data_IF_498327895647
#
_entry.id   IF_498327895647
#
_cell.length_a   1.000
_cell.length_b   1.000
_cell.length_c   1.000
_cell.angle_alpha   90.00
_cell.angle_beta   90.00
_cell.angle_gamma   90.00
#
_symmetry.space_group_name_H-M   'P 1'
#
loop_
_entity.id
_entity.type
_entity.pdbx_description
1 polymer ?
#
# COMPACT_ATOMS: atom_id res chain seq x y z
N UNK A 1 -10.96 9.22 -3.09
CA UNK A 1 -9.87 9.94 -2.34
C UNK A 1 -8.73 9.98 -2.83
N UNK A 2 -7.58 10.94 -2.54
CA UNK A 2 -6.47 10.68 -3.26
C UNK A 2 -5.57 11.16 -2.15
N UNK A 3 -4.38 10.28 -1.62
CA UNK A 3 -3.06 10.67 -1.39
C UNK A 3 -1.95 10.79 -1.81
N UNK A 4 -1.10 12.16 -1.97
CA UNK A 4 0.31 12.44 -2.36
C UNK A 4 1.43 12.22 -1.10
N UNK A 5 2.17 11.80 -1.08
CA UNK A 5 3.03 11.69 -0.28
C UNK A 5 5.13 10.88 -0.76
N UNK A 6 6.07 11.43 -0.46
CA UNK A 6 6.87 10.55 -0.61
C UNK A 6 7.36 9.96 0.55
N UNK A 7 7.77 8.27 0.44
CA UNK A 7 8.32 7.61 1.05
C UNK A 7 9.65 6.59 0.44
N UNK A 8 10.69 6.42 1.25
CA UNK A 8 11.30 5.35 0.47
C UNK A 8 11.06 4.12 0.02
N UNK A 9 11.57 3.57 -1.09
CA UNK A 9 11.31 2.31 -1.88
C UNK A 9 12.61 1.28 -1.39
N UNK A 10 12.09 0.31 -0.58
CA UNK A 10 12.77 -0.72 -0.34
C UNK A 10 12.43 -2.14 -0.94
N UNK A 11 13.52 -3.05 -0.96
CA UNK A 11 13.57 -4.04 -1.39
C UNK A 11 13.42 -4.97 -0.56
N UNK A 12 12.29 -5.92 -0.89
CA UNK A 12 11.97 -7.22 0.11
C UNK A 12 12.98 -8.02 0.06
N UNK A 13 13.41 -8.92 1.38
CA UNK A 13 15.16 -9.51 1.40
C UNK A 13 15.05 -11.05 0.78
N UNK A 14 13.68 -11.42 0.42
CA UNK A 14 13.55 -12.83 0.12
C UNK A 14 14.76 -13.14 -1.05
N UNK A 15 15.66 -14.46 -1.02
CA UNK A 15 16.59 -14.74 -1.62
C UNK A 15 16.06 -14.58 -3.30
N UNK A 16 14.61 -15.23 -3.55
CA UNK A 16 14.11 -14.72 -4.60
C UNK A 16 13.77 -13.92 -5.19
N UNK A 17 13.59 -13.12 -4.38
CA UNK A 17 11.89 -12.19 -4.38
C UNK A 17 12.24 -10.78 -5.37
N UNK A 18 11.74 -10.40 -6.05
CA UNK A 18 11.79 -9.05 -7.17
C UNK A 18 10.43 -8.22 -6.31
N UNK A 19 10.55 -8.11 -5.23
CA UNK A 19 8.82 -7.23 -4.83
C UNK A 19 9.88 -5.96 -4.33
N UNK A 20 9.03 -4.94 -5.06
CA UNK A 20 10.06 -3.48 -3.87
C UNK A 20 8.55 -3.06 -2.96
N UNK A 21 8.59 -2.24 -2.18
CA UNK A 21 7.33 -2.03 -1.11
C UNK A 21 7.92 -0.41 -1.28
N UNK A 22 6.89 0.63 -0.46
CA UNK A 22 6.75 1.37 -0.05
C UNK A 22 5.79 1.61 1.12
N UNK A 23 6.50 1.87 2.60
CA UNK A 23 5.70 2.00 3.56
C UNK A 23 4.91 3.52 3.75
N UNK A 24 3.68 3.12 3.57
CA UNK A 24 2.85 4.62 3.61
C UNK A 24 3.60 5.65 5.19
N UNK A 25 3.10 6.83 4.78
CA UNK A 25 3.24 7.85 6.49
C UNK A 25 1.87 7.41 7.11
N UNK A 26 2.20 7.22 8.74
CA UNK A 26 1.52 6.61 9.44
C UNK A 26 -0.12 7.37 9.28
N UNK A 27 -0.31 8.34 9.03
CA UNK A 27 -1.09 9.65 9.21
C UNK A 27 -2.16 9.42 7.64
N UNK A 28 -1.19 8.47 6.59
CA UNK A 28 -2.20 7.95 5.71
C UNK A 28 -2.48 6.74 5.53
N UNK A 29 -1.88 5.93 6.53
CA UNK A 29 -1.97 4.37 6.98
C UNK A 29 -3.63 4.70 7.80
N UNK A 30 -3.81 5.23 9.20
CA UNK A 30 -4.56 5.46 10.14
C UNK A 30 -5.61 5.76 8.95
N UNK A 31 -5.82 7.08 8.28
CA UNK A 31 -7.07 7.49 7.69
C UNK A 31 -6.92 6.14 6.13
N UNK A 32 -6.51 5.49 6.18
CA UNK A 32 -7.02 4.44 4.83
C UNK A 32 -7.93 3.39 6.18
N UNK A 33 -7.07 2.79 7.52
CA UNK A 33 -7.73 1.84 8.05
C UNK A 33 -9.00 1.70 8.62
N UNK A 34 -8.86 3.28 9.38
CA UNK A 34 -10.26 4.00 9.50
C UNK A 34 -11.77 4.02 8.99
N UNK A 35 -11.20 3.72 7.39
CA UNK A 35 -12.39 3.87 6.35
C UNK A 35 -12.87 2.75 5.43
N UNK A 36 -11.47 2.22 5.39
CA UNK A 36 -11.37 0.87 5.05
C UNK A 36 -10.95 -0.59 5.20
N UNK A 37 -10.18 -0.34 6.75
CA UNK A 37 -9.59 -2.13 6.66
C UNK A 37 -10.81 -2.16 7.84
N UNK A 38 -11.19 -3.64 7.91
CA UNK A 38 -11.68 -4.27 8.74
C UNK A 38 -11.17 -5.76 8.85
N UNK A 39 -10.97 -6.75 9.92
CA UNK A 39 -10.53 -7.67 10.43
C UNK A 39 -11.65 -8.96 9.11
N UNK A 40 -12.69 -8.94 8.70
CA UNK A 40 -13.31 -9.26 7.92
C UNK A 40 -13.34 -9.27 6.59
N UNK A 41 -12.35 -8.54 5.69
CA UNK A 41 -12.21 -8.11 4.71
C UNK A 41 -11.49 -9.63 3.89
N UNK A 42 -12.30 -10.10 2.63
CA UNK A 42 -11.00 -10.98 1.71
C UNK A 42 -9.92 -10.41 1.31
N UNK A 43 -8.68 -11.65 1.24
CA UNK A 43 -7.90 -11.59 0.65
C UNK A 43 -6.74 -10.50 1.75
N UNK A 44 -6.68 -11.16 2.98
CA UNK A 44 -6.14 -10.40 4.11
C UNK A 44 -6.09 -9.27 3.95
N UNK A 45 -7.28 -8.65 4.30
CA UNK A 45 -7.82 -6.97 4.95
C UNK A 45 -7.10 -6.44 3.63
N UNK A 46 -6.64 -6.71 2.79
CA UNK A 46 -6.30 -5.87 1.67
C UNK A 46 -7.35 -4.77 0.72
N UNK A 47 -6.48 -3.67 1.02
CA UNK A 47 -7.74 -2.59 0.25
C UNK A 47 -7.10 -2.20 -1.30
N UNK A 48 -8.13 -1.99 -1.94
CA UNK A 48 -7.56 -2.09 -3.68
C UNK A 48 -7.04 -0.64 -3.76
N UNK A 49 -6.26 0.08 -4.36
CA UNK A 49 -5.97 0.95 -5.00
C UNK A 49 -5.46 0.92 -6.45
N UNK A 50 -5.66 2.35 -6.58
CA UNK A 50 -4.69 2.77 -7.90
C UNK A 50 -3.73 3.79 -7.61
N UNK A 51 -2.43 3.41 -7.82
CA UNK A 51 -1.26 4.20 -7.94
C UNK A 51 -1.05 4.56 -8.62
N UNK A 52 0.03 6.35 -8.62
CA UNK A 52 0.48 6.42 -9.65
C UNK A 52 2.18 6.77 -8.99
N UNK A 53 2.73 6.79 -9.95
CA UNK A 53 4.71 7.16 -10.01
C UNK A 53 4.73 7.82 -11.09
N UNK A 54 5.69 9.10 -10.99
CA UNK A 54 5.45 9.80 -12.48
C UNK A 54 4.25 9.43 -13.12
N UNK A 55 4.68 9.69 -14.67
CA UNK A 55 3.90 9.26 -15.80
C UNK A 55 2.78 7.50 -15.60
N UNK A 56 3.10 7.10 -14.42
CA UNK A 56 3.03 5.44 -14.76
C UNK A 56 2.05 5.53 -13.65
N UNK A 57 0.67 4.70 -14.01
CA UNK A 57 -0.39 4.22 -13.39
C UNK A 57 -0.76 2.85 -13.41
N UNK A 58 -1.27 2.05 -12.05
CA UNK A 58 -1.24 0.69 -12.01
C UNK A 58 -2.67 0.46 -10.89
N UNK A 59 -2.66 -0.75 -11.15
CA UNK A 59 -4.01 -1.12 -10.13
C UNK A 59 -3.36 -2.19 -9.22
N UNK A 60 -3.20 -2.00 -7.87
CA UNK A 60 -2.37 -2.68 -6.90
C UNK A 60 -3.34 -2.69 -5.66
N UNK A 61 -2.39 -3.32 -4.65
CA UNK A 61 -3.35 -3.33 -3.33
C UNK A 61 -2.66 -2.54 -1.71
N UNK A 62 -3.31 -2.05 -0.74
CA UNK A 62 -2.42 -1.98 0.29
C UNK A 62 -2.97 -3.07 0.93
N UNK A 63 -1.60 -3.49 2.18
CA UNK A 63 -1.72 -4.55 2.94
C UNK A 63 -1.69 -4.03 4.36
N UNK A 64 -2.73 -4.15 5.24
CA UNK A 64 -2.89 -3.84 6.72
C UNK A 64 -1.27 -4.77 7.51
N UNK A 65 -0.71 -4.00 7.74
CA UNK A 65 0.68 -4.92 8.61
C UNK A 65 1.00 -4.79 10.06
#
# INVERSE_FOLDING_TARGET
MHFEFTAPLWRYHGETAAWFFVTLPDDVADDIDDRFAGDDRPGFGSVPVRVQVGATRWRTSVFPS
#
